data_IF_565957829108
#
_entry.id   IF_565957829108
#
_cell.length_a   1.000
_cell.length_b   1.000
_cell.length_c   1.000
_cell.angle_alpha   90.00
_cell.angle_beta   90.00
_cell.angle_gamma   90.00
#
_symmetry.space_group_name_H-M   'P 1'
#
loop_
_entity.id
_entity.type
_entity.pdbx_description
1 polymer ?
#
# COMPACT_ATOMS: atom_id res chain seq x y z
N UNK A 1 -12.91 3.58 -10.40
CA UNK A 1 -12.57 2.90 -11.39
C UNK A 1 -11.51 2.96 -12.31
N UNK A 2 -10.72 2.28 -12.20
CA UNK A 2 -9.11 1.80 -12.74
C UNK A 2 -9.50 0.60 -12.61
N UNK A 3 -8.18 0.29 -13.94
CA UNK A 3 -7.80 -0.79 -14.00
C UNK A 3 -6.97 -1.79 -12.34
N UNK A 4 -7.13 -2.90 -12.56
CA UNK A 4 -6.52 -3.57 -11.05
C UNK A 4 -4.77 -3.28 -10.98
N UNK A 5 -4.49 -3.53 -12.36
CA UNK A 5 -3.32 -3.64 -12.58
C UNK A 5 -2.51 -2.10 -12.78
N UNK A 6 -3.22 -0.99 -12.21
CA UNK A 6 -2.98 0.36 -12.22
C UNK A 6 -3.04 0.41 -10.50
N UNK A 7 -3.92 -0.04 -9.98
CA UNK A 7 -4.08 -0.03 -8.27
C UNK A 7 -2.53 -1.00 -8.12
N UNK A 8 -2.50 -2.16 -8.33
CA UNK A 8 -1.01 -2.64 -7.82
C UNK A 8 -0.06 -2.00 -8.01
N UNK A 9 0.29 -1.07 -9.42
CA UNK A 9 1.14 0.00 -9.86
C UNK A 9 1.73 1.33 -8.91
N UNK A 10 0.30 1.62 -8.16
CA UNK A 10 0.40 2.55 -7.49
C UNK A 10 0.62 2.37 -6.28
N UNK A 11 0.09 1.05 -5.62
CA UNK A 11 0.50 0.65 -4.01
C UNK A 11 2.26 0.18 -4.22
N UNK A 12 2.82 -0.50 -5.48
CA UNK A 12 4.14 -0.33 -5.24
C UNK A 12 5.16 0.29 -5.04
N UNK A 13 4.79 1.57 -5.28
CA UNK A 13 5.93 3.05 -5.03
C UNK A 13 5.56 3.67 -4.14
N UNK A 14 6.09 4.98 -3.86
CA UNK A 14 6.27 5.88 -2.72
C UNK A 14 6.43 7.12 -3.51
N UNK A 15 6.66 7.27 -4.76
CA UNK A 15 6.94 8.67 -5.57
C UNK A 15 5.77 9.03 -5.12
N UNK A 16 4.65 8.65 -5.74
CA UNK A 16 3.72 9.47 -5.31
C UNK A 16 3.15 10.33 -3.94
N UNK A 17 3.58 9.62 -2.68
CA UNK A 17 3.69 9.84 -1.67
C UNK A 17 3.56 11.42 -0.94
N UNK A 18 4.73 11.64 -1.31
CA UNK A 18 4.99 12.84 -1.01
C UNK A 18 3.93 13.84 -0.96
N UNK A 19 3.37 14.57 -2.11
CA UNK A 19 2.52 15.39 -2.50
C UNK A 19 1.30 14.99 -2.12
N UNK A 20 0.72 13.51 -1.75
CA UNK A 20 -0.79 13.07 -2.09
C UNK A 20 -0.76 12.64 -0.62
N UNK A 21 -0.15 12.40 0.39
CA UNK A 21 -0.43 11.52 1.16
C UNK A 21 0.06 12.51 2.57
N UNK A 22 -0.55 13.33 3.25
CA UNK A 22 -0.23 14.36 4.32
C UNK A 22 -0.28 13.13 5.15
N UNK A 23 -1.11 12.70 5.75
CA UNK A 23 -1.69 12.11 7.09
C UNK A 23 -0.62 10.62 7.00
N UNK A 24 -0.01 9.84 5.69
CA UNK A 24 0.40 8.53 5.99
C UNK A 24 1.94 9.34 5.96
N UNK A 25 2.27 9.98 5.23
CA UNK A 25 3.91 10.70 5.26
C UNK A 25 4.27 10.80 6.76
N UNK A 26 3.12 11.81 7.98
CA UNK A 26 3.32 11.94 9.41
C UNK A 26 4.06 10.84 9.68
N UNK A 27 3.12 9.62 9.58
CA UNK A 27 3.78 8.11 10.05
C UNK A 27 5.14 7.80 9.88
N UNK A 28 5.17 7.85 8.67
CA UNK A 28 5.98 6.82 7.75
C UNK A 28 7.10 8.44 6.96
N UNK A 29 8.15 8.99 7.75
CA UNK A 29 8.39 10.03 7.18
C UNK A 29 8.99 9.42 5.97
N UNK A 30 9.88 8.39 5.87
CA UNK A 30 11.15 8.11 4.70
C UNK A 30 10.07 7.82 3.26
N UNK A 31 8.31 7.59 3.41
CA UNK A 31 7.91 7.63 1.99
C UNK A 31 7.85 8.95 1.02
N UNK A 32 8.16 9.88 1.86
CA UNK A 32 8.55 11.73 1.74
C UNK A 32 9.32 11.51 0.35
N UNK A 33 10.59 10.47 0.75
CA UNK A 33 11.77 10.46 -0.12
C UNK A 33 11.43 9.79 -1.79
N UNK A 34 9.94 9.22 -1.19
CA UNK A 34 9.73 8.53 -2.64
C UNK A 34 10.18 7.19 -2.80
N UNK A 35 10.91 6.85 -1.39
CA UNK A 35 11.60 5.39 -1.71
C UNK A 35 11.06 3.95 -1.50
N UNK A 36 11.32 3.43 -2.80
CA UNK A 36 10.82 2.10 -3.35
C UNK A 36 11.10 1.02 -2.17
N UNK A 37 9.50 0.62 -0.90
CA UNK A 37 9.89 -0.17 0.01
C UNK A 37 9.78 -1.53 -0.31
N UNK A 38 9.76 -1.85 -1.53
CA UNK A 38 9.52 -3.21 -2.34
C UNK A 38 11.07 -4.19 -3.29
N UNK A 39 11.82 -2.90 -3.20
CA UNK A 39 12.83 -3.13 -4.08
C UNK A 39 13.63 -3.89 -2.87
N UNK A 40 13.84 -4.46 -1.95
CA UNK A 40 14.81 -4.63 -1.07
C UNK A 40 13.74 -5.62 -0.24
N UNK A 41 14.04 -7.19 -0.17
CA UNK A 41 13.36 -7.54 0.88
C UNK A 41 13.97 -7.81 2.50
N UNK A 42 12.88 -7.97 3.11
CA UNK A 42 13.05 -7.76 4.40
C UNK A 42 13.54 -6.38 4.95
N UNK A 43 13.24 -5.63 4.33
CA UNK A 43 13.59 -3.96 4.73
C UNK A 43 12.29 -3.54 4.94
N UNK A 44 12.19 -2.93 6.23
CA UNK A 44 10.40 -2.06 6.78
C UNK A 44 11.04 -0.50 7.10
N UNK A 45 10.03 0.00 6.70
CA UNK A 45 10.09 1.67 7.07
C UNK A 45 10.09 1.83 8.28
N UNK A 46 10.81 2.96 8.98
CA UNK A 46 10.18 2.89 10.54
C UNK A 46 9.57 4.26 10.29
N UNK A 47 8.59 4.11 11.35
CA UNK A 47 7.38 5.53 12.05
C UNK A 47 8.49 6.51 12.43
N UNK A 48 7.84 7.58 12.66
CA UNK A 48 8.71 8.73 13.41
C UNK A 48 8.81 9.12 14.30
N UNK A 49 9.69 9.20 15.07
CA UNK A 49 10.22 9.29 16.41
C UNK A 49 9.55 9.42 17.29
N UNK A 50 8.79 10.65 16.94
CA UNK A 50 7.18 10.44 18.26
C UNK A 50 5.62 9.68 18.00
N UNK A 51 6.15 8.79 17.17
CA UNK A 51 4.97 8.02 16.70
C UNK A 51 5.19 6.42 17.26
N UNK A 52 4.27 6.07 17.64
CA UNK A 52 4.49 4.95 18.71
C UNK A 52 3.18 3.58 17.83
N UNK A 53 2.00 4.11 17.61
CA UNK A 53 1.44 3.44 16.57
C UNK A 53 0.71 4.07 14.93
N UNK A 54 0.89 2.89 14.10
CA UNK A 54 -0.06 3.45 12.91
C UNK A 54 -1.89 3.67 13.00
N UNK A 55 -1.59 5.04 13.82
CA UNK A 55 -3.15 5.86 13.79
C UNK A 55 -2.59 7.05 13.89
N UNK A 56 -4.62 7.55 13.36
CA UNK A 56 -4.48 8.92 13.37
C UNK A 56 -3.63 9.86 14.30
N UNK A 57 -4.00 9.05 15.62
CA UNK A 57 -3.04 10.38 16.46
C UNK A 57 -1.69 9.80 16.87
N UNK A 58 -1.28 9.26 15.84
CA UNK A 58 0.16 8.03 16.40
C UNK A 58 0.29 7.60 17.94
N UNK A 59 -0.35 7.59 18.18
CA UNK A 59 -0.30 6.77 19.57
C UNK A 59 -1.60 5.63 19.19
N UNK A 60 -1.14 4.70 19.99
CA UNK A 60 -1.70 3.17 20.13
C UNK A 60 -1.18 2.13 21.64
N UNK A 61 -1.96 1.24 22.17
CA UNK A 61 -1.71 0.40 23.25
C UNK A 61 -1.88 -1.27 22.74
N UNK A 62 -2.42 -1.22 21.59
CA UNK A 62 -2.29 -2.37 21.25
C UNK A 62 -1.14 -3.46 21.32
N UNK A 63 -0.79 -4.45 21.63
CA UNK A 63 0.02 -5.41 22.10
C UNK A 63 1.25 -5.95 20.15
N UNK A 64 2.30 -5.96 20.53
CA UNK A 64 2.83 -6.43 19.26
C UNK A 64 2.48 -7.82 18.65
N UNK A 65 1.77 -8.06 17.52
CA UNK A 65 1.55 -9.23 17.19
C UNK A 65 2.48 -10.61 17.10
N UNK A 66 2.30 -11.69 17.86
CA UNK A 66 2.95 -13.00 18.35
C UNK A 66 3.85 -13.02 17.10
N UNK A 67 5.23 -13.37 17.49
CA UNK A 67 6.42 -13.91 16.42
C UNK A 67 7.24 -12.86 15.73
N UNK A 68 6.74 -11.49 15.99
CA UNK A 68 7.76 -10.31 15.40
C UNK A 68 9.00 -10.21 15.97
N UNK A 69 9.52 -9.75 15.74
CA UNK A 69 11.24 -9.54 16.67
C UNK A 69 11.10 -8.01 17.52
N UNK A 70 11.97 -8.12 18.30
CA UNK A 70 12.06 -6.48 19.29
C UNK A 70 12.56 -5.78 18.11
N UNK A 71 12.90 -5.95 17.04
CA UNK A 71 13.62 -4.56 15.68
C UNK A 71 12.08 -4.13 15.22
N UNK A 72 11.25 -5.14 14.97
CA UNK A 72 9.72 -5.46 14.08
C UNK A 72 9.08 -3.80 15.01
N UNK A 73 9.27 -3.73 15.88
CA UNK A 73 8.41 -2.99 17.13
C UNK A 73 7.91 -1.26 16.29
N UNK A 74 8.81 -0.59 15.68
CA UNK A 74 8.47 0.17 15.20
C UNK A 74 8.56 0.39 13.46
N UNK A 75 8.33 -0.66 12.94
CA UNK A 75 8.43 -1.10 11.28
C UNK A 75 7.05 -1.53 11.13
N UNK A 76 6.77 -0.78 9.88
CA UNK A 76 5.85 -0.76 8.84
C UNK A 76 6.08 -1.81 7.19
N UNK A 77 5.84 -2.88 7.42
CA UNK A 77 5.82 -3.22 6.40
C UNK A 77 4.66 -3.75 4.90
N UNK A 78 5.17 -3.25 3.57
CA UNK A 78 4.08 -2.95 2.67
C UNK A 78 4.80 -3.91 1.35
N UNK A 79 4.18 -4.94 1.10
CA UNK A 79 4.35 -5.48 -0.51
C UNK A 79 3.30 -6.14 -1.03
N UNK A 80 3.27 -6.67 -2.18
CA UNK A 80 2.43 -7.18 -3.11
C UNK A 80 3.03 -8.73 -2.47
N UNK A 81 1.86 -9.44 -2.59
CA UNK A 81 2.05 -10.81 -3.19
C UNK A 81 1.00 -10.96 -4.66
N UNK A 82 2.13 -10.96 -5.36
CA UNK A 82 1.41 -10.81 -7.01
C UNK A 82 0.28 -12.15 -7.13
N UNK A 83 -0.90 -12.19 -7.33
CA UNK A 83 -0.78 -10.63 -8.56
C UNK A 83 -1.23 -9.55 -7.74
N UNK A 84 -2.29 -9.92 -6.94
CA UNK A 84 -3.13 -8.80 -6.83
C UNK A 84 -3.64 -9.01 -5.14
N UNK A 85 -3.02 -8.99 -4.01
CA UNK A 85 -2.92 -8.98 -2.80
C UNK A 85 -2.17 -7.74 -2.20
N UNK A 86 -2.59 -7.14 -1.37
CA UNK A 86 -1.22 -5.92 -0.66
C UNK A 86 -1.24 -6.52 0.71
N UNK A 87 -0.10 -6.62 1.23
CA UNK A 87 0.02 -6.72 2.14
C UNK A 87 0.86 -6.05 3.47
N UNK A 88 0.17 -5.18 4.64
CA UNK A 88 0.45 -3.88 4.99
C UNK A 88 0.74 -4.84 6.59
N UNK A 89 2.25 -5.11 6.77
CA UNK A 89 2.17 -5.53 8.48
C UNK A 89 2.79 -4.46 9.00
N UNK A 90 1.57 -4.31 10.08
CA UNK A 90 2.35 -3.22 11.46
C UNK A 90 2.83 -3.63 12.77
N UNK A 91 2.75 -3.66 14.00
CA UNK A 91 3.77 -3.91 14.60
C UNK A 91 2.36 -4.95 15.39
N UNK A 92 1.07 -4.35 15.88
CA UNK A 92 0.14 -4.56 15.78
C UNK A 92 -1.41 -5.50 15.54
N UNK A 93 -0.99 -5.00 13.76
CA UNK A 93 -1.93 -5.48 13.15
C UNK A 93 -1.40 -5.60 11.96
N UNK A 94 -2.27 -6.57 11.10
CA UNK A 94 -2.39 -6.48 9.43
C UNK A 94 -3.33 -6.08 8.54
N UNK A 95 -3.25 -5.42 7.73
CA UNK A 95 -4.68 -4.68 6.82
C UNK A 95 -3.32 -5.13 5.22
N UNK A 96 -4.78 -6.32 4.76
CA UNK A 96 -4.94 -6.71 3.58
C UNK A 96 -5.72 -5.92 2.36
N UNK A 97 -5.27 -5.51 1.29
CA UNK A 97 -5.97 -5.29 0.14
C UNK A 97 -6.12 -6.23 -0.33
N UNK A 98 -7.12 -6.72 -0.94
CA UNK A 98 -7.88 -8.19 -1.51
C UNK A 98 -8.02 -7.20 -3.05
N UNK A 99 -7.44 -7.25 -4.37
CA UNK A 99 -8.00 -6.70 -5.36
C UNK A 99 -8.71 -7.84 -6.30
N UNK A 100 -10.23 -7.51 -6.41
CA UNK A 100 -11.11 -8.45 -7.57
C UNK A 100 -11.49 -7.51 -8.92
N UNK A 101 -10.34 -8.19 -10.50
CA UNK A 101 -10.88 -7.35 -11.27
C UNK A 101 -12.59 -7.22 -11.59
N UNK A 102 -13.21 -5.97 -12.20
CA UNK A 102 -14.74 -6.12 -12.49
C UNK A 102 -14.56 -6.10 -13.62
N UNK A 103 -13.12 -5.36 -14.35
CA UNK A 103 -13.45 -5.05 -16.09
C UNK A 103 -12.28 -4.61 -16.22
N UNK A 104 -12.04 -4.29 -17.58
CA UNK A 104 -10.73 -3.60 -17.96
C UNK A 104 -10.35 -2.47 -17.22
N UNK A 105 -11.43 -1.25 -16.69
CA UNK A 105 -11.50 -0.01 -16.12
C UNK A 105 -12.25 -0.07 -14.79
N UNK A 106 -12.15 -1.32 -14.46
CA UNK A 106 -12.67 -1.74 -12.76
C UNK A 106 -12.45 -2.43 -12.29
N UNK A 107 -12.38 -2.08 -10.44
CA UNK A 107 -12.07 -2.90 -10.07
C UNK A 107 -12.66 -2.68 -8.73
N UNK A 108 -12.16 -4.08 -7.59
CA UNK A 108 -12.88 -4.02 -6.45
C UNK A 108 -12.05 -4.03 -5.51
N UNK A 109 -11.84 -3.37 -4.36
CA UNK A 109 -10.46 -3.48 -3.67
C UNK A 109 -11.27 -3.91 -2.28
N UNK A 110 -11.67 -5.40 -1.26
CA UNK A 110 -11.71 -5.51 0.09
C UNK A 110 -10.31 -5.25 0.85
N UNK A 111 -10.46 -4.23 1.98
CA UNK A 111 -9.96 -4.21 2.68
C UNK A 111 -9.68 -4.99 4.20
N UNK A 112 -9.28 -5.55 4.64
CA UNK A 112 -9.15 -6.59 5.82
C UNK A 112 -8.29 -5.73 7.30
N UNK A 113 -8.91 -5.35 8.15
CA UNK A 113 -8.22 -5.22 9.42
C UNK A 113 -7.83 -6.36 10.17
N UNK A 114 -6.87 -6.99 10.19
CA UNK A 114 -6.91 -8.39 10.86
C UNK A 114 -5.87 -7.99 12.46
N UNK A 115 -6.54 -8.05 13.19
CA UNK A 115 -6.10 -8.54 15.02
C UNK A 115 -6.01 -9.43 15.15
N UNK A 116 -5.60 -9.73 16.57
CA UNK A 116 -5.30 -10.98 17.28
C UNK A 116 -6.66 -11.40 17.74
N UNK A 117 -6.95 -12.38 18.17
CA UNK A 117 -8.18 -13.06 18.33
C UNK A 117 -8.19 -12.30 19.74
N UNK A 118 -7.28 -12.16 20.80
CA UNK A 118 -7.12 -11.46 22.01
C UNK A 118 -7.63 -9.97 22.23
N UNK A 119 -6.94 -9.53 21.30
CA UNK A 119 -7.00 -7.94 21.54
C UNK A 119 -8.89 -7.50 20.77
N UNK A 120 -9.10 -8.73 19.38
CA UNK A 120 -10.58 -8.41 19.36
C UNK A 120 -11.67 -8.94 20.79
N UNK A 121 -11.17 -9.55 21.46
CA UNK A 121 -12.43 -10.06 22.63
C UNK A 121 -12.22 -8.74 23.62
N UNK A 122 -10.55 -7.98 23.68
CA UNK A 122 -11.06 -6.77 24.51
C UNK A 122 -11.77 -6.13 24.88
N UNK A 123 -12.57 -5.93 25.87
CA UNK A 123 -13.47 -4.75 25.74
C UNK A 123 -13.19 -3.40 25.64
N UNK A 124 -14.43 -3.18 24.84
CA UNK A 124 -14.15 -1.97 24.17
C UNK A 124 -12.70 -1.51 23.32
N UNK A 125 -12.81 -2.59 22.30
CA UNK A 125 -12.02 -3.19 20.89
C UNK A 125 -12.55 -2.40 20.17
N UNK A 126 -11.78 -1.54 19.05
CA UNK A 126 -12.20 -0.36 18.30
C UNK A 126 -11.25 -0.12 17.44
N UNK A 127 -11.26 -0.54 16.08
CA UNK A 127 -10.25 -0.24 15.29
C UNK A 127 -9.83 0.94 14.28
N UNK A 128 -11.25 1.64 14.66
CA UNK A 128 -11.71 3.04 13.87
C UNK A 128 -10.13 3.93 13.25
N UNK A 129 -9.52 3.69 14.04
CA UNK A 129 -8.08 5.12 14.85
C UNK A 129 -7.19 4.64 13.39
N UNK A 130 -6.95 3.26 13.36
CA UNK A 130 -6.10 2.93 12.51
C UNK A 130 -6.91 2.27 11.11
N UNK A 131 -7.95 2.04 10.80
CA UNK A 131 -9.20 2.38 9.59
C UNK A 131 -8.99 3.55 9.09
N UNK A 132 -9.10 4.70 9.67
CA UNK A 132 -9.28 6.05 9.71
C UNK A 132 -8.02 5.99 8.36
N UNK A 133 -6.90 5.62 9.31
CA UNK A 133 -5.27 6.55 8.13
C UNK A 133 -5.41 5.40 6.81
N UNK A 134 -5.94 4.14 6.83
CA UNK A 134 -6.06 3.99 5.63
C UNK A 134 -7.01 4.25 4.85
N UNK A 135 -8.42 4.68 5.43
CA UNK A 135 -9.64 4.85 4.67
C UNK A 135 -9.06 5.96 3.77
N UNK A 136 -8.50 7.12 4.64
CA UNK A 136 -7.82 8.71 3.85
C UNK A 136 -6.88 8.50 2.95
N UNK A 137 -6.23 7.21 2.97
CA UNK A 137 -4.79 7.23 1.58
C UNK A 137 -5.76 6.04 1.07
N UNK A 138 -6.39 5.41 0.57
CA UNK A 138 -6.96 4.79 0.14
C UNK A 138 -7.99 5.73 -1.22
N UNK A 139 -8.76 6.89 -0.50
CA UNK A 139 -9.45 7.50 -1.43
C UNK A 139 -8.62 8.57 -2.14
N UNK A 140 -7.23 9.12 -1.42
CA UNK A 140 -6.39 10.00 -2.13
C UNK A 140 -6.04 8.83 -3.14
N UNK A 141 -5.78 7.99 -3.23
CA UNK A 141 -4.81 6.91 -4.37
C UNK A 141 -6.32 6.32 -4.91
N UNK A 142 -7.36 6.47 -4.77
CA UNK A 142 -8.72 6.29 -5.94
C UNK A 142 -8.46 7.57 -6.72
N UNK A 143 -8.53 8.31 -6.05
CA UNK A 143 -9.16 9.71 -6.61
C UNK A 143 -7.89 9.90 -7.67
N UNK A 144 -6.50 9.52 -7.60
CA UNK A 144 -5.21 9.48 -8.32
C UNK A 144 -5.36 8.94 -9.34
N UNK A 145 -5.65 7.18 -9.40
CA UNK A 145 -5.86 5.69 -9.71
C UNK A 145 -7.16 6.34 -11.14
N UNK A 146 -8.07 6.54 -10.74
CA UNK A 146 -8.81 7.26 -11.18
C UNK A 146 -8.96 8.34 -12.92
N UNK A 147 -7.97 9.30 -12.20
CA UNK A 147 -7.50 10.16 -13.28
C UNK A 147 -6.60 9.76 -14.40
N UNK A 148 -5.74 9.05 -13.69
CA UNK A 148 -4.64 7.64 -14.60
C UNK A 148 -5.45 7.22 -15.48
N UNK A 149 -6.22 6.40 -15.21
CA UNK A 149 -6.68 5.44 -15.74
C UNK A 149 -7.87 5.99 -17.08
N UNK A 150 -8.37 7.65 -16.92
CA UNK A 150 -8.69 8.61 -17.91
C UNK A 150 -7.71 8.93 -18.63
N UNK A 151 -6.31 9.16 -18.19
CA UNK A 151 -5.34 9.77 -18.88
C UNK A 151 -4.86 8.70 -19.55
N UNK A 152 -4.56 7.22 -19.54
CA UNK A 152 -4.36 6.37 -20.17
C UNK A 152 -4.74 5.98 -21.63
N UNK A 153 -6.10 6.42 -21.56
CA UNK A 153 -6.80 6.45 -22.73
C UNK A 153 -6.51 7.36 -24.06
N UNK A 154 -5.74 8.30 -23.48
CA UNK A 154 -5.12 9.20 -24.62
C UNK A 154 -4.13 8.49 -25.66
N UNK A 155 -4.62 9.15 -26.96
CA UNK A 155 -3.84 8.64 -28.21
C UNK A 155 -2.00 8.96 -27.78
N UNK A 156 -1.92 9.92 -27.11
CA UNK A 156 -0.61 10.37 -26.79
C UNK A 156 0.18 9.61 -25.70
N UNK A 157 -0.52 8.44 -24.56
CA UNK A 157 -0.31 7.30 -23.97
C UNK A 157 0.14 5.98 -24.63
N UNK A 158 -0.57 5.82 -25.91
CA UNK A 158 -1.09 4.65 -26.51
C UNK A 158 0.16 3.80 -26.30
N UNK A 159 1.55 4.65 -26.32
CA UNK A 159 3.20 3.23 -26.54
C UNK A 159 3.18 3.25 -24.89
N UNK A 160 2.32 3.97 -23.85
CA UNK A 160 2.70 3.73 -21.91
C UNK A 160 3.55 5.20 -21.81
N UNK A 161 3.91 4.67 -20.82
CA UNK A 161 4.70 5.72 -19.99
C UNK A 161 6.39 5.65 -19.67
N UNK A 162 7.13 5.83 -19.23
CA UNK A 162 8.18 5.70 -18.73
C UNK A 162 8.53 5.52 -17.06
N UNK A 163 8.99 4.92 -16.76
CA UNK A 163 8.95 4.52 -14.97
C UNK A 163 10.10 5.16 -14.72
N UNK A 164 9.99 5.99 -13.61
CA UNK A 164 11.09 7.10 -13.24
C UNK A 164 11.91 6.29 -12.12
N UNK A 165 13.52 6.65 -11.53
CA UNK A 165 14.00 5.90 -11.20
C UNK A 165 13.65 4.93 -9.75
N UNK A 166 12.90 5.16 -8.73
CA UNK A 166 12.29 5.15 -8.40
C UNK A 166 10.87 4.44 -8.02
N UNK A 167 10.68 4.09 -9.71
CA UNK A 167 9.39 2.99 -9.94
C UNK A 167 10.00 1.73 -10.40
N UNK A 168 11.38 1.56 -11.22
CA UNK A 168 11.70 1.07 -11.79
C UNK A 168 11.65 -0.92 -11.52
N UNK A 169 11.39 -1.05 -10.22
CA UNK A 169 10.79 -2.34 -9.52
C UNK A 169 9.60 -2.59 -9.90
N UNK A 170 8.56 -2.16 -10.32
CA UNK A 170 7.27 -1.94 -11.09
C UNK A 170 7.73 -3.10 -12.54
N UNK A 171 8.39 -2.51 -13.20
CA UNK A 171 8.89 -3.32 -14.68
C UNK A 171 8.44 -4.61 -14.09
N UNK A 172 9.45 -5.37 -12.76
CA UNK A 172 9.59 -6.71 -12.75
C UNK A 172 7.78 -7.04 -12.58
N UNK A 173 6.53 -6.33 -12.09
CA UNK A 173 5.11 -6.59 -12.34
C UNK A 173 4.72 -6.70 -13.18
N UNK A 174 4.76 -5.73 -14.64
CA UNK A 174 4.37 -5.23 -15.91
C UNK A 174 4.87 -6.85 -16.65
N UNK A 175 6.20 -7.32 -16.63
CA UNK A 175 6.83 -8.54 -17.23
C UNK A 175 6.23 -9.65 -16.96
N UNK A 176 5.77 -9.60 -15.83
CA UNK A 176 5.00 -11.29 -15.34
C UNK A 176 3.42 -10.63 -16.10
N UNK A 177 2.93 -9.78 -16.15
CA UNK A 177 1.50 -9.42 -16.77
C UNK A 177 1.90 -9.86 -17.80
N UNK A 178 2.87 -9.56 -19.19
CA UNK A 178 3.02 -9.59 -20.22
C UNK A 178 3.36 -10.95 -20.70
N UNK A 179 4.03 -11.99 -19.79
CA UNK A 179 4.43 -12.90 -20.01
C UNK A 179 3.22 -14.02 -19.91
N UNK A 180 1.96 -13.32 -19.18
CA UNK A 180 0.84 -14.58 -18.86
C UNK A 180 -0.01 -13.93 -19.71
N UNK A 181 0.35 -12.86 -20.57
CA UNK A 181 -0.92 -12.51 -22.22
C UNK A 181 0.23 -13.09 -23.04
N UNK A 182 1.19 -13.76 -22.94
CA UNK A 182 1.90 -14.41 -24.34
C UNK A 182 2.92 -13.48 -24.74
N UNK A 183 2.63 -12.37 -24.21
CA UNK A 183 3.56 -11.11 -25.00
C UNK A 183 5.07 -11.67 -24.76
N UNK A 184 5.99 -11.19 -26.00
CA UNK A 184 7.07 -11.43 -25.40
C UNK A 184 8.03 -10.10 -24.89
N UNK A 185 8.67 -10.76 -23.09
CA UNK A 185 9.07 -9.33 -22.39
C UNK A 185 10.66 -9.14 -23.20
#
# INVERSE_FOLDING_TARGET
>A
DANWKLVVENFMECYHCAPIHPELTSLLPAFRQGTSYQGIVGQGTAFADEIDAFTLSGSGDRPMLPGLLPSDARLYYGFVLWPNLFVNLLPDHVILHTLTPLGPERSRVVCDWLFTPEEIARPGFDPSDTVAVFDITNRQDWDVCERTQLGMRSRAFANGGLYVTNEQHIAGFRDLVLERLGDPV
#
